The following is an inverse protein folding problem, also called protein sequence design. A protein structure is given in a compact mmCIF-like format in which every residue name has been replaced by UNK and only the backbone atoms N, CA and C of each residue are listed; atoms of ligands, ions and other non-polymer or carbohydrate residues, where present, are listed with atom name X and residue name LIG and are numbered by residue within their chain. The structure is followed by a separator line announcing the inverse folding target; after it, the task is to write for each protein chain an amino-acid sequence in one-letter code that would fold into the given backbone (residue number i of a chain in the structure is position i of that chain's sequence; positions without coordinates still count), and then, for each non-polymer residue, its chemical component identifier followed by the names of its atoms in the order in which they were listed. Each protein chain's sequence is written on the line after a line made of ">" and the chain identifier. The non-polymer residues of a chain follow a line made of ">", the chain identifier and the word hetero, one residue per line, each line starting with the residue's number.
data_IF_363243372206
#
_entry.id   IF_363243372206
#
_cell.length_a   1.000
_cell.length_b   1.000
_cell.length_c   1.000
_cell.angle_alpha   90.00
_cell.angle_beta   90.00
_cell.angle_gamma   90.00
#
_symmetry.space_group_name_H-M   'P 1'
#
loop_
_entity.id
_entity.type
_entity.pdbx_description
1 polymer ?
#
# COMPACT_ATOMS: atom_id res chain seq x y z
N UNK A 1 -2.65 5.30 28.36
CA UNK A 1 -3.32 4.47 27.07
C UNK A 1 -3.15 4.64 26.28
N UNK A 2 -1.65 4.67 25.58
CA UNK A 2 -1.16 5.04 24.67
C UNK A 2 -0.28 3.69 23.93
N UNK A 3 -0.09 2.76 24.55
CA UNK A 3 0.63 1.55 24.70
C UNK A 3 -0.08 0.74 23.28
N UNK A 4 -1.71 0.69 23.18
CA UNK A 4 -1.90 0.13 22.63
C UNK A 4 -2.19 0.33 20.99
N UNK A 5 -2.08 1.57 20.84
CA UNK A 5 -1.66 2.55 19.37
C UNK A 5 -0.36 2.68 18.96
N UNK A 6 0.85 2.35 20.25
CA UNK A 6 1.75 2.14 19.12
C UNK A 6 1.93 0.72 18.78
N UNK A 7 1.34 -0.52 19.30
CA UNK A 7 1.39 -1.64 18.83
C UNK A 7 0.52 -1.63 17.56
N UNK A 8 -0.28 -1.05 17.36
CA UNK A 8 -1.19 -1.19 16.18
C UNK A 8 -0.58 -0.74 15.01
N UNK A 9 0.38 0.79 14.86
CA UNK A 9 1.13 1.35 13.95
C UNK A 9 2.52 0.29 13.78
N UNK A 10 2.89 -0.40 14.70
CA UNK A 10 4.33 -1.00 14.78
C UNK A 10 4.17 -2.50 13.90
N UNK A 11 2.55 -3.20 13.86
CA UNK A 11 2.02 -3.99 13.15
C UNK A 11 1.52 -3.99 11.79
N UNK A 12 1.26 -2.79 11.95
CA UNK A 12 0.86 -1.92 10.23
C UNK A 12 1.83 -1.54 9.30
N UNK A 13 3.13 -0.83 10.23
CA UNK A 13 4.17 -0.66 9.31
C UNK A 13 4.92 -1.99 8.72
N UNK A 14 4.59 -3.18 9.84
CA UNK A 14 5.72 -4.27 9.79
C UNK A 14 4.63 -5.27 8.30
N UNK A 15 3.67 -4.71 8.65
CA UNK A 15 2.68 -5.37 7.26
C UNK A 15 2.98 -4.80 5.97
N UNK A 16 2.94 -3.01 5.52
CA UNK A 16 3.31 -2.50 4.79
C UNK A 16 5.10 -2.91 4.17
N UNK A 17 5.68 -3.00 4.82
CA UNK A 17 7.40 -3.87 4.47
C UNK A 17 6.76 -4.90 3.73
N UNK A 18 6.15 -5.73 4.34
CA UNK A 18 5.58 -7.03 3.72
C UNK A 18 5.40 -6.85 1.75
N UNK A 19 4.47 -5.36 1.91
CA UNK A 19 3.83 -5.43 0.06
C UNK A 19 5.14 -5.48 -0.89
N UNK A 20 6.67 -5.19 -0.04
CA UNK A 20 7.26 -4.53 -0.85
C UNK A 20 8.03 -5.42 -2.21
N UNK A 21 7.83 -7.02 -1.78
CA UNK A 21 7.88 -7.56 -2.46
C UNK A 21 7.42 -8.44 -3.75
N UNK A 22 5.93 -7.54 -3.70
CA UNK A 22 4.88 -7.70 -4.31
C UNK A 22 4.88 -6.33 -5.35
N UNK A 23 5.24 -5.29 -4.63
CA UNK A 23 5.61 -3.85 -5.39
C UNK A 23 5.99 -4.13 -6.44
N UNK A 24 7.36 -5.00 -6.42
CA UNK A 24 8.46 -4.91 -7.02
C UNK A 24 7.89 -5.48 -8.80
N UNK A 25 8.22 -4.61 -9.87
CA UNK A 25 7.81 -4.57 -11.22
C UNK A 25 6.40 -4.17 -11.51
N UNK A 26 5.85 -3.22 -10.62
CA UNK A 26 4.82 -2.11 -10.86
C UNK A 26 5.54 -0.64 -11.05
N UNK A 27 5.13 0.20 -12.08
CA UNK A 27 4.95 1.86 -11.88
C UNK A 27 3.83 2.08 -10.73
N UNK A 28 4.55 2.14 -9.51
CA UNK A 28 3.24 2.76 -8.96
C UNK A 28 3.16 3.99 -8.71
N UNK A 29 2.93 4.76 -10.10
CA UNK A 29 2.85 6.39 -10.80
C UNK A 29 0.97 5.64 -10.86
N UNK A 30 0.81 4.51 -11.76
CA UNK A 30 -0.14 4.19 -12.63
C UNK A 30 -1.17 3.96 -11.31
N UNK A 31 -0.76 3.02 -10.26
CA UNK A 31 -1.87 3.20 -8.98
C UNK A 31 -2.02 4.79 -8.46
N UNK A 32 -1.51 5.34 -8.30
CA UNK A 32 -1.58 6.56 -7.46
C UNK A 32 -2.87 7.33 -7.94
N UNK A 33 -3.24 7.77 -9.13
CA UNK A 33 -4.56 8.56 -9.30
C UNK A 33 -5.75 8.17 -8.84
N UNK A 34 -5.90 6.47 -8.74
CA UNK A 34 -6.93 5.90 -7.96
C UNK A 34 -6.87 5.87 -6.43
N UNK A 35 -5.66 6.21 -6.17
CA UNK A 35 -5.33 6.52 -4.49
C UNK A 35 -6.36 7.65 -4.00
N UNK A 36 -5.78 8.94 -5.18
CA UNK A 36 -6.22 10.16 -5.37
C UNK A 36 -7.44 10.34 -5.28
N UNK A 37 -7.95 9.20 -5.75
CA UNK A 37 -9.84 9.44 -6.35
C UNK A 37 -10.59 9.00 -5.26
N UNK A 38 -10.00 8.34 -4.70
CA UNK A 38 -10.04 7.08 -3.30
C UNK A 38 -9.79 8.27 -2.31
N UNK A 39 -9.24 9.38 -2.35
CA UNK A 39 -8.71 10.44 -1.17
C UNK A 39 -7.97 9.67 0.24
N UNK A 40 -7.63 8.43 -0.49
CA UNK A 40 -6.28 7.83 0.64
C UNK A 40 -5.05 8.88 0.58
N UNK A 41 -4.75 9.69 -1.05
CA UNK A 41 -3.64 10.40 -1.18
C UNK A 41 -3.63 11.83 -1.53
N UNK A 42 -3.12 12.50 -1.12
CA UNK A 42 -3.28 14.07 -1.90
C UNK A 42 -2.45 14.24 -3.42
N UNK A 43 -3.05 14.97 -3.96
CA UNK A 43 -2.15 15.10 -5.41
C UNK A 43 -0.85 15.29 -5.59
N UNK A 44 -1.16 16.57 -4.45
CA UNK A 44 0.68 16.74 -3.98
C UNK A 44 1.70 15.77 -3.22
N UNK A 45 1.13 14.89 -2.56
CA UNK A 45 1.67 13.66 -1.99
C UNK A 45 2.33 12.43 -3.35
N UNK A 46 0.98 12.42 -4.07
CA UNK A 46 1.21 12.09 -5.56
C UNK A 46 2.95 12.40 -6.01
N UNK A 47 2.93 13.47 -6.38
CA UNK A 47 4.43 13.85 -6.86
C UNK A 47 5.26 13.09 -6.28
N UNK A 48 5.45 12.91 -5.30
CA UNK A 48 6.56 12.22 -4.77
C UNK A 48 7.00 10.52 -5.14
N UNK A 49 5.85 9.88 -5.77
CA UNK A 49 6.06 9.00 -6.46
C UNK A 49 6.09 9.26 -8.05
N UNK A 50 6.48 10.23 -8.52
CA UNK A 50 6.86 11.12 -9.84
C UNK A 50 8.20 11.40 -9.60
N UNK A 51 8.29 11.98 -8.95
CA UNK A 51 9.68 12.58 -8.89
C UNK A 51 11.19 11.18 -8.74
N UNK A 52 10.61 9.83 -8.05
CA UNK A 52 11.73 9.16 -7.72
C UNK A 52 11.77 8.48 -9.24
N UNK A 53 12.87 8.42 -9.39
CA UNK A 53 13.92 7.81 -10.52
C UNK A 53 14.10 6.61 -10.70
N UNK A 54 14.02 5.86 -9.18
CA UNK A 54 14.22 4.13 -9.66
C UNK A 54 12.90 3.34 -8.67
N UNK A 55 12.61 1.74 -9.23
CA UNK A 55 11.95 1.58 -8.45
C UNK A 55 11.80 1.50 -7.00
N UNK A 56 12.42 1.25 -6.32
CA UNK A 56 13.00 0.85 -5.33
C UNK A 56 12.50 1.85 -4.40
N UNK A 57 13.21 3.30 -4.93
CA UNK A 57 12.91 4.80 -4.66
C UNK A 57 11.21 4.85 -4.93
N UNK A 58 10.75 4.57 -5.66
CA UNK A 58 9.33 4.89 -5.92
C UNK A 58 8.93 4.03 -4.67
N UNK A 59 9.13 2.67 -4.83
CA UNK A 59 8.20 1.66 -3.30
C UNK A 59 8.54 2.12 -1.93
N UNK A 60 9.87 2.89 -1.74
CA UNK A 60 10.03 2.94 -0.46
C UNK A 60 8.90 4.43 -0.25
N UNK A 61 9.02 4.95 -1.14
CA UNK A 61 8.13 6.82 -1.15
C UNK A 61 6.58 5.91 -0.63
N UNK A 62 6.29 5.01 -1.63
CA UNK A 62 4.84 4.38 -1.58
C UNK A 62 4.55 4.06 -0.29
N UNK A 63 5.58 2.98 0.33
CA UNK A 63 5.24 2.54 1.80
C UNK A 63 5.53 3.33 2.66
N UNK A 64 6.38 4.49 3.33
CA UNK A 64 6.03 5.89 3.44
C UNK A 64 5.16 6.74 3.32
N UNK A 65 4.51 6.64 2.43
CA UNK A 65 3.25 7.37 2.16
C UNK A 65 2.39 6.47 3.02
N UNK A 66 2.21 5.29 2.68
CA UNK A 66 0.97 4.89 3.39
C UNK A 66 0.94 4.46 4.71
N UNK A 67 2.13 4.35 5.37
CA UNK A 67 1.89 4.09 6.46
C UNK A 67 1.42 5.69 7.78
N UNK A 68 1.41 6.50 6.59
CA UNK A 68 0.69 7.47 7.21
C UNK A 68 -0.70 7.57 6.97
N UNK A 69 -1.67 6.58 6.65
CA UNK A 69 -2.76 6.59 5.96
C UNK A 69 -4.11 5.87 6.42
N UNK A 70 -4.83 5.44 6.72
CA UNK A 70 -5.71 5.03 6.95
C UNK A 70 -7.29 4.11 5.85
N UNK A 71 -7.60 2.90 6.40
CA UNK A 71 -8.41 2.53 5.13
C UNK A 71 -7.64 2.05 3.75
N UNK A 72 -6.20 2.32 3.40
CA UNK A 72 -5.76 2.23 2.18
C UNK A 72 -5.34 0.97 1.31
N UNK A 73 -6.55 -0.40 2.14
CA UNK A 73 -6.33 -1.69 1.52
C UNK A 73 -6.84 -1.59 0.37
N UNK A 74 -8.40 -1.00 0.96
CA UNK A 74 -9.75 -1.56 -0.24
C UNK A 74 -9.27 -0.67 -1.83
N UNK A 75 -8.76 0.95 -1.42
CA UNK A 75 -8.10 1.65 -2.65
C UNK A 75 -6.97 0.84 -3.02
N UNK A 76 -6.16 0.50 -2.40
CA UNK A 76 -5.42 -0.41 -3.34
C UNK A 76 -5.42 -1.17 -3.93
N UNK A 77 -6.10 -2.17 -3.69
CA UNK A 77 -6.83 -3.35 -3.80
C UNK A 77 -7.75 -3.18 -5.15
N UNK A 78 -8.14 -1.64 -5.45
CA UNK A 78 -9.20 -1.25 -6.26
C UNK A 78 -8.00 -0.82 -7.81
N UNK A 79 -6.98 0.05 -7.39
CA UNK A 79 -5.94 0.17 -8.16
C UNK A 79 -4.80 -0.84 -8.93
N UNK A 80 -5.08 -1.74 -8.42
CA UNK A 80 -4.48 -2.65 -9.04
C UNK A 80 -4.88 -3.76 -9.65
N UNK A 81 -6.34 -3.87 -9.41
CA UNK A 81 -7.08 -4.42 -10.02
C UNK A 81 -7.56 -3.45 -11.51
N UNK A 82 -7.27 -2.25 -11.67
CA UNK A 82 -7.93 -1.54 -12.47
C UNK A 82 -6.64 -1.57 -13.84
N UNK A 83 -5.25 -1.78 -13.35
CA UNK A 83 -3.53 -1.34 -13.66
C UNK A 83 -3.82 -3.27 -14.25
N UNK A 84 -5.01 -4.35 -14.63
CA UNK A 84 -4.55 -5.96 -14.51
C UNK A 84 -3.58 -6.46 -13.49
N UNK A 85 -3.54 -6.12 -12.56
CA UNK A 85 -2.51 -6.64 -11.33
C UNK A 85 -3.35 -7.18 -10.43
N UNK A 86 -4.53 -8.44 -10.86
CA UNK A 86 -5.24 -9.01 -10.32
C UNK A 86 -4.33 -10.08 -9.45
N UNK A 87 -3.49 -10.59 -9.52
CA UNK A 87 -3.12 -11.62 -8.80
C UNK A 87 -2.36 -10.84 -7.51
N UNK A 88 -1.91 -9.45 -7.81
CA UNK A 88 -1.29 -8.89 -6.32
C UNK A 88 -2.62 -8.74 -5.61
N UNK A 89 -3.30 -7.95 -6.19
CA UNK A 89 -4.35 -8.06 -5.19
C UNK A 89 -4.91 -8.60 -4.80
N UNK A 90 -5.04 -10.01 -4.90
CA UNK A 90 -5.58 -11.51 -4.58
C UNK A 90 -4.26 -11.47 -3.33
N UNK A 91 -3.00 -11.53 -3.45
CA UNK A 91 -2.28 -11.32 -2.40
C UNK A 91 -2.35 -10.78 -1.58
N UNK A 92 -2.23 -9.43 -1.79
CA UNK A 92 -2.71 -8.01 -0.77
C UNK A 92 -4.13 -8.95 0.03
N UNK A 93 -5.31 -9.45 -0.68
CA UNK A 93 -6.39 -9.45 0.30
C UNK A 93 -5.96 -10.91 0.91
N UNK A 94 -4.82 -11.93 0.50
CA UNK A 94 -5.01 -12.87 1.52
C UNK A 94 -3.65 -12.63 2.58
N UNK A 95 -3.12 -11.29 2.55
CA UNK A 95 -2.19 -11.21 3.61
C UNK A 95 -3.17 -10.42 4.81
N UNK A 96 -4.01 -9.51 4.45
CA UNK A 96 -4.75 -8.74 5.14
C UNK A 96 -5.78 -9.38 5.97
N UNK A 97 -6.36 -10.78 5.60
CA UNK A 97 -6.98 -11.80 6.11
C UNK A 97 -6.31 -12.25 7.16
N UNK A 98 -6.78 -12.30 8.51
CA UNK A 98 -6.62 -12.91 9.36
C UNK A 98 -6.83 -14.40 9.14
N UNK A 99 -5.69 -15.22 8.31
CA UNK A 99 -5.83 -16.43 8.57
C UNK A 99 -6.23 -17.14 9.61
N UNK A 100 -7.48 -17.51 9.19
CA UNK A 100 -8.28 -18.57 10.70
C UNK A 100 -7.48 -19.56 10.54
N UNK A 101 -6.73 -19.12 11.95
CA UNK A 101 -5.88 -20.61 12.83
C UNK A 101 -6.76 -21.32 12.98
N UNK A 102 -7.35 -21.88 11.63
CA UNK A 102 -8.13 -23.75 11.94
C UNK A 102 -7.84 -24.04 11.13
N UNK A 103 -7.02 -25.22 11.11
CA UNK A 103 -7.10 -26.23 10.30
C UNK A 103 -6.02 -27.13 11.39
#
# INVERSE_FOLDING_TARGET
>A
MDYMREDRRESEAIRLESLRPLLQGIDLRDLAPVLVARNIIKSYEMNKLYTESTADAQINAFIELLKTKYDWTGALTDALIRNGKCNIAQKLMEMQSPKSARA
#
